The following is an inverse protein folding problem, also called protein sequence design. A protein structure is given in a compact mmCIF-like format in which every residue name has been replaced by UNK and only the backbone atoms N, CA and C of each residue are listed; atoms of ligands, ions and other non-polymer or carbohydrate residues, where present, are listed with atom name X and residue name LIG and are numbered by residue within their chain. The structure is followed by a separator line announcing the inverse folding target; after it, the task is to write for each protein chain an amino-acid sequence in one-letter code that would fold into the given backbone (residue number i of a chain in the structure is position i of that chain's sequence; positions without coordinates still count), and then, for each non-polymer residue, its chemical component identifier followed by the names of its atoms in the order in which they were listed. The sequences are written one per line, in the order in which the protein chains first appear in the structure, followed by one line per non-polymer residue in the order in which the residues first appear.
data_IF_740536191699
#
_entry.id   IF_740536191699
#
_cell.length_a   1.000
_cell.length_b   1.000
_cell.length_c   1.000
_cell.angle_alpha   90.00
_cell.angle_beta   90.00
_cell.angle_gamma   90.00
#
_symmetry.space_group_name_H-M   'P 1'
#
loop_
_entity.id
_entity.type
_entity.pdbx_description
1 polymer ?
#
# COMPACT_ATOMS: atom_id res chain seq x y z
N UNK A 1 -16.56 -12.35 -27.53
CA UNK A 1 -14.86 -12.26 -27.32
C UNK A 1 -15.46 -12.28 -25.83
N UNK A 2 -15.43 -13.47 -25.55
CA UNK A 2 -15.18 -13.38 -23.93
C UNK A 2 -14.11 -12.90 -23.27
N UNK A 3 -13.68 -11.82 -23.01
CA UNK A 3 -12.46 -11.38 -21.96
C UNK A 3 -12.65 -11.97 -20.90
N UNK A 4 -11.38 -12.94 -20.57
CA UNK A 4 -11.10 -13.93 -19.47
C UNK A 4 -10.82 -12.72 -18.40
N UNK A 5 -11.48 -12.66 -17.79
CA UNK A 5 -10.55 -11.70 -16.65
C UNK A 5 -10.21 -13.02 -16.21
N UNK A 6 -8.53 -12.18 -16.01
CA UNK A 6 -7.43 -12.96 -15.01
C UNK A 6 -7.85 -12.72 -13.29
N UNK A 7 -8.59 -13.56 -12.89
CA UNK A 7 -8.72 -13.71 -11.29
C UNK A 7 -7.48 -13.72 -10.91
N UNK A 8 -6.95 -13.09 -10.72
CA UNK A 8 -5.07 -13.27 -10.11
C UNK A 8 -5.52 -14.29 -9.25
N UNK A 9 -4.99 -15.16 -8.97
CA UNK A 9 -5.17 -16.43 -8.10
C UNK A 9 -4.11 -15.96 -7.19
N UNK A 10 -4.24 -15.02 -5.90
CA UNK A 10 -2.70 -14.64 -5.12
C UNK A 10 -2.26 -15.44 -4.70
N UNK A 11 -2.79 -16.76 -4.71
CA UNK A 11 -1.73 -18.23 -4.64
C UNK A 11 -1.18 -18.70 -5.51
N UNK A 12 -1.54 -18.37 -7.19
CA UNK A 12 -0.76 -18.72 -8.00
C UNK A 12 0.46 -16.99 -8.26
N UNK A 13 0.03 -16.19 -8.13
CA UNK A 13 0.91 -15.05 -7.53
C UNK A 13 2.04 -15.20 -6.80
N UNK A 14 1.51 -15.43 -5.81
CA UNK A 14 2.56 -15.19 -4.60
C UNK A 14 3.30 -17.09 -4.37
N UNK A 15 2.99 -17.69 -5.52
CA UNK A 15 3.68 -19.25 -5.95
C UNK A 15 4.67 -18.96 -6.92
N UNK A 16 4.65 -17.93 -7.88
CA UNK A 16 4.83 -17.56 -9.32
C UNK A 16 5.99 -17.17 -9.08
N UNK A 17 6.49 -16.17 -8.32
CA UNK A 17 7.68 -15.44 -7.58
C UNK A 17 8.43 -16.72 -6.70
N UNK A 18 9.21 -17.31 -6.72
CA UNK A 18 10.66 -18.01 -6.29
C UNK A 18 10.52 -17.87 -4.45
N UNK A 19 9.44 -17.38 -4.04
CA UNK A 19 8.99 -17.14 -2.66
C UNK A 19 8.41 -18.37 -2.55
N UNK A 20 9.46 -19.13 -2.45
CA UNK A 20 8.70 -21.18 -2.10
C UNK A 20 8.04 -20.88 -0.76
N UNK A 21 6.73 -21.55 -0.67
CA UNK A 21 6.64 -21.33 0.53
C UNK A 21 6.86 -20.61 2.16
N UNK A 22 6.30 -19.39 1.84
CA UNK A 22 6.05 -19.12 3.28
C UNK A 22 4.96 -19.25 3.98
N UNK A 23 5.55 -20.40 4.64
CA UNK A 23 4.02 -21.07 5.45
C UNK A 23 3.48 -19.73 6.20
N UNK A 24 2.68 -20.04 7.00
CA UNK A 24 2.02 -18.81 8.36
C UNK A 24 2.72 -19.11 9.49
N UNK A 25 3.41 -19.72 9.62
CA UNK A 25 4.08 -19.70 10.60
C UNK A 25 5.63 -19.00 10.11
N UNK A 26 5.94 -19.31 9.40
CA UNK A 26 7.59 -18.89 8.34
C UNK A 26 7.25 -17.62 8.64
N UNK A 27 5.68 -17.24 8.14
CA UNK A 27 5.27 -15.61 7.69
C UNK A 27 5.40 -14.78 9.10
N UNK A 28 4.91 -15.15 10.31
CA UNK A 28 5.33 -14.70 11.82
C UNK A 28 6.38 -14.32 12.09
N UNK A 29 7.68 -15.44 12.15
CA UNK A 29 8.99 -15.14 12.51
C UNK A 29 9.99 -14.20 11.31
N UNK A 30 9.24 -14.31 10.17
CA UNK A 30 9.78 -13.38 9.46
C UNK A 30 9.70 -11.99 9.30
N UNK A 31 8.48 -11.84 10.00
CA UNK A 31 7.60 -10.24 10.90
C UNK A 31 8.55 -9.89 11.58
N UNK A 32 8.86 -10.95 12.78
CA UNK A 32 9.35 -10.33 14.19
C UNK A 32 10.78 -9.99 13.91
N UNK A 33 11.64 -10.32 12.27
CA UNK A 33 13.14 -10.62 11.96
C UNK A 33 13.10 -9.39 11.38
N UNK A 34 12.07 -9.19 10.37
CA UNK A 34 12.31 -7.84 9.94
C UNK A 34 11.86 -6.43 10.21
N UNK A 35 10.66 -6.70 10.89
CA UNK A 35 10.68 -5.48 12.30
C UNK A 35 11.54 -4.77 12.75
N UNK A 36 12.29 -5.89 13.27
CA UNK A 36 13.03 -5.88 14.52
C UNK A 36 14.39 -5.30 13.35
N UNK A 37 14.85 -5.74 12.49
CA UNK A 37 15.50 -5.30 11.91
C UNK A 37 15.38 -3.70 10.96
N UNK A 38 14.10 -3.29 10.96
CA UNK A 38 14.03 -1.81 10.05
C UNK A 38 14.33 -0.93 11.27
N UNK A 39 14.37 -1.05 12.65
CA UNK A 39 14.54 -0.14 13.94
C UNK A 39 16.53 -0.18 13.91
N UNK A 40 17.44 -0.61 13.20
CA UNK A 40 18.69 -1.13 12.90
C UNK A 40 19.21 0.20 12.47
N UNK A 41 19.88 0.95 13.09
CA UNK A 41 20.55 2.60 12.86
C UNK A 41 21.34 2.33 11.52
N UNK A 42 21.80 1.08 10.87
CA UNK A 42 22.17 1.30 9.96
C UNK A 42 21.22 1.52 8.24
N UNK A 43 19.62 1.45 8.46
CA UNK A 43 18.48 1.56 7.71
C UNK A 43 17.71 3.30 7.88
N UNK A 44 19.26 3.82 7.17
CA UNK A 44 18.72 5.65 7.30
C UNK A 44 17.48 5.96 6.67
N UNK A 45 17.06 5.29 5.23
CA UNK A 45 16.17 5.81 4.90
C UNK A 45 14.77 5.00 5.41
N UNK A 46 14.65 3.83 5.76
CA UNK A 46 13.57 3.41 6.47
C UNK A 46 13.24 3.89 7.39
N UNK A 47 13.89 4.05 8.46
CA UNK A 47 14.20 5.01 9.99
C UNK A 47 12.97 6.59 9.50
N UNK A 48 13.85 7.17 8.53
CA UNK A 48 13.20 8.71 8.04
C UNK A 48 11.18 8.48 7.35
N UNK A 49 11.14 6.91 6.50
CA UNK A 49 9.77 6.71 6.25
C UNK A 49 8.95 6.37 7.76
N UNK A 50 9.38 5.35 8.66
CA UNK A 50 8.94 5.05 9.55
C UNK A 50 8.52 6.81 10.70
N UNK A 51 9.81 7.23 10.78
CA UNK A 51 9.22 8.86 11.35
C UNK A 51 8.13 9.50 10.95
N UNK A 52 7.89 9.73 9.08
CA UNK A 52 7.36 10.41 8.75
C UNK A 52 5.88 9.92 8.59
N UNK A 53 5.61 8.79 8.27
CA UNK A 53 4.57 7.63 8.25
C UNK A 53 3.50 8.61 9.14
N UNK A 54 3.44 8.60 10.66
CA UNK A 54 2.39 8.96 11.58
C UNK A 54 1.51 10.21 10.39
N UNK A 55 2.70 11.22 10.75
CA UNK A 55 2.71 12.66 10.23
C UNK A 55 1.73 12.76 8.93
N UNK A 56 1.76 12.11 7.86
CA UNK A 56 1.49 11.95 6.85
C UNK A 56 -0.14 11.02 6.43
N UNK A 57 -0.07 10.37 7.64
CA UNK A 57 -1.92 9.33 7.97
C UNK A 57 -2.35 10.48 8.64
N UNK A 58 -1.65 11.42 9.78
CA UNK A 58 -2.45 12.58 9.98
C UNK A 58 -2.93 13.55 9.38
N UNK A 59 -2.06 14.21 8.69
CA UNK A 59 -2.39 14.43 7.53
C UNK A 59 -3.79 14.58 6.77
N UNK A 60 -3.82 13.73 6.53
CA UNK A 60 -4.95 12.60 5.72
C UNK A 60 -6.17 12.22 6.25
N UNK A 61 -6.26 12.69 7.23
CA UNK A 61 -7.23 11.69 8.51
C UNK A 61 -8.49 13.10 8.52
N UNK A 62 -8.12 14.00 7.70
CA UNK A 62 -9.24 14.76 7.80
C UNK A 62 -9.80 15.22 6.49
N UNK A 63 -9.86 14.15 5.43
CA UNK A 63 -9.81 14.42 3.97
C UNK A 63 -11.29 15.22 3.59
N UNK A 64 -12.43 14.88 4.69
CA UNK A 64 -14.00 15.86 4.13
C UNK A 64 -12.95 17.64 4.31
N UNK A 65 -12.27 17.58 4.96
CA UNK A 65 -11.77 19.54 4.69
C UNK A 65 -10.73 19.57 4.16
N UNK A 66 -10.25 18.43 3.58
CA UNK A 66 -9.37 18.92 2.32
C UNK A 66 -9.66 19.72 1.20
N UNK A 67 -8.66 21.27 1.00
CA UNK A 67 -8.59 21.89 0.45
C UNK A 67 -7.72 21.68 -1.25
N UNK A 68 -8.07 21.63 -2.37
CA UNK A 68 -7.51 22.01 -3.03
C UNK A 68 -5.56 21.98 -2.97
N UNK A 69 -5.34 22.91 -2.47
CA UNK A 69 -3.84 23.58 -1.63
C UNK A 69 -3.19 22.43 -1.05
N UNK A 70 -4.17 22.12 0.07
CA UNK A 70 -3.92 21.01 0.52
C UNK A 70 -3.62 19.49 0.22
N UNK A 71 -4.43 19.37 -0.69
CA UNK A 71 -4.52 17.70 -1.85
C UNK A 71 -3.20 18.38 -1.88
N UNK A 72 -2.72 18.83 -2.95
CA UNK A 72 -1.60 18.94 -3.46
C UNK A 72 -0.37 19.11 -2.69
N UNK A 73 -0.27 19.55 -1.53
CA UNK A 73 0.73 19.16 -0.40
C UNK A 73 0.69 18.13 0.00
N UNK A 74 -0.39 17.20 0.21
CA UNK A 74 -0.29 16.23 0.59
C UNK A 74 0.14 15.30 -0.59
N UNK A 75 -0.24 15.12 -2.04
CA UNK A 75 0.72 14.58 -2.85
C UNK A 75 1.89 14.97 -2.97
N UNK A 76 2.79 15.93 -2.64
CA UNK A 76 4.17 15.97 -2.23
C UNK A 76 4.44 15.56 -1.60
N UNK A 77 4.31 15.46 -0.79
CA UNK A 77 3.98 15.02 0.86
C UNK A 77 4.29 13.05 0.42
N UNK A 78 3.61 12.65 -0.03
CA UNK A 78 3.64 11.32 -0.45
C UNK A 78 4.89 11.20 -1.27
N UNK A 79 4.98 12.36 -2.53
CA UNK A 79 5.99 12.13 -3.42
C UNK A 79 7.33 11.95 -3.22
N UNK A 80 7.68 12.37 -1.70
CA UNK A 80 8.58 12.65 -0.74
C UNK A 80 9.04 11.67 0.00
N UNK A 81 8.09 10.68 -0.82
CA UNK A 81 8.14 9.17 -0.50
C UNK A 81 8.79 8.59 -1.51
N UNK A 82 9.27 8.91 -2.38
CA UNK A 82 9.12 7.90 -4.00
C UNK A 82 10.60 8.54 -4.71
N UNK A 83 11.46 8.53 -5.11
CA UNK A 83 12.83 9.80 -5.54
C UNK A 83 12.79 9.78 -6.72
N UNK A 84 11.46 10.09 -7.43
CA UNK A 84 10.75 10.89 -8.68
C UNK A 84 10.50 11.92 -8.13
N UNK A 85 10.08 12.66 -9.33
CA UNK A 85 9.64 14.37 -9.02
C UNK A 85 7.97 14.40 -9.43
N UNK A 86 7.14 14.64 -8.99
CA UNK A 86 5.68 14.86 -9.60
C UNK A 86 5.85 15.71 -11.18
N UNK A 87 5.24 14.68 -12.16
CA UNK A 87 4.62 15.26 -13.48
C UNK A 87 3.41 14.99 -13.15
N UNK A 88 2.97 15.89 -13.51
CA UNK A 88 1.62 15.83 -13.30
C UNK A 88 1.23 15.58 -15.05
N UNK A 89 -0.03 14.91 -14.97
CA UNK A 89 -0.17 13.88 -16.48
C UNK A 89 0.26 14.97 -17.28
N UNK A 90 0.75 14.72 -18.68
CA UNK A 90 1.15 15.25 -19.72
C UNK A 90 1.00 16.87 -19.40
N UNK A 91 1.77 17.72 -18.59
CA UNK A 91 1.52 19.03 -18.01
C UNK A 91 0.06 19.60 -18.00
N UNK A 92 -0.91 18.98 -18.09
CA UNK A 92 -1.83 19.55 -17.89
C UNK A 92 -2.40 19.44 -16.28
N UNK A 93 -2.82 20.71 -15.31
CA UNK A 93 -2.95 20.64 -14.16
C UNK A 93 -4.27 20.36 -13.80
N UNK A 94 -4.63 19.57 -12.49
CA UNK A 94 -5.82 19.06 -11.76
C UNK A 94 -7.11 20.61 -12.35
N UNK A 95 -8.25 20.29 -13.28
CA UNK A 95 -9.21 20.99 -12.69
C UNK A 95 -10.19 21.45 -11.52
N UNK A 96 -10.94 22.21 -11.07
CA UNK A 96 -11.57 22.59 -10.01
C UNK A 96 -12.76 21.22 -10.10
N UNK A 97 -13.48 20.98 -11.37
CA UNK A 97 -14.56 19.83 -11.61
C UNK A 97 -13.73 18.36 -10.92
N UNK A 98 -12.51 18.29 -11.44
CA UNK A 98 -11.36 16.98 -10.96
C UNK A 98 -11.75 17.02 -9.77
N UNK A 99 -10.84 18.51 -9.32
CA UNK A 99 -11.00 18.38 -7.49
C UNK A 99 -12.09 17.92 -6.98
N UNK A 100 -13.28 18.24 -7.17
CA UNK A 100 -14.63 18.10 -6.34
C UNK A 100 -15.11 17.08 -6.72
N UNK A 101 -14.82 16.18 -8.21
CA UNK A 101 -14.73 14.74 -7.73
C UNK A 101 -14.50 13.82 -7.13
N UNK A 102 -12.58 14.41 -7.04
CA UNK A 102 -11.36 13.82 -6.28
C UNK A 102 -12.19 13.57 -5.24
N UNK A 103 -12.03 14.77 -4.47
CA UNK A 103 -12.68 15.14 -2.96
C UNK A 103 -13.45 14.12 -2.64
N UNK A 104 -14.84 14.34 -3.10
CA UNK A 104 -15.99 13.51 -3.06
C UNK A 104 -15.66 11.96 -2.93
N UNK A 105 -14.88 11.37 -4.04
CA UNK A 105 -14.62 10.31 -4.17
C UNK A 105 -13.39 9.67 -2.85
N UNK A 106 -12.46 10.45 -2.55
CA UNK A 106 -11.55 9.93 -1.27
C UNK A 106 -11.86 9.84 0.08
N UNK A 107 -13.36 10.83 0.53
CA UNK A 107 -13.96 11.02 1.54
C UNK A 107 -14.49 9.35 1.64
N UNK A 108 -15.02 9.33 0.45
CA UNK A 108 -16.01 7.93 0.41
C UNK A 108 -14.91 6.60 0.87
N UNK A 109 -13.44 6.50 0.02
CA UNK A 109 -12.61 5.92 0.00
C UNK A 109 -12.16 5.50 1.77
N UNK A 110 -11.85 6.87 1.77
CA UNK A 110 -11.55 6.47 3.37
C UNK A 110 -12.40 6.15 4.59
N UNK A 111 -13.74 5.67 4.42
CA UNK A 111 -14.68 4.99 4.98
C UNK A 111 -14.69 3.52 4.47
N UNK A 112 -14.10 3.12 3.23
CA UNK A 112 -13.81 1.90 2.56
C UNK A 112 -13.38 0.65 3.45
N UNK A 113 -14.28 -0.83 3.64
CA UNK A 113 -13.96 -1.73 3.94
C UNK A 113 -14.02 -3.21 3.71
N UNK A 114 -13.98 -4.39 3.90
CA UNK A 114 -13.62 -5.08 2.98
C UNK A 114 -15.21 -5.46 2.59
N UNK A 115 -16.59 -5.23 3.09
CA UNK A 115 -17.70 -4.95 2.19
C UNK A 115 -17.75 -4.17 0.74
N UNK A 116 -16.58 -3.72 0.77
CA UNK A 116 -16.85 -2.67 -0.35
C UNK A 116 -15.74 -3.68 -1.24
N UNK A 117 -15.39 -4.50 -0.87
CA UNK A 117 -14.68 -5.11 -2.04
C UNK A 117 -15.55 -5.60 -3.25
N UNK A 118 -16.93 -6.03 -3.33
CA UNK A 118 -17.89 -6.48 -3.86
C UNK A 118 -18.40 -5.03 -5.03
N UNK A 119 -18.42 -4.04 -4.36
CA UNK A 119 -18.71 -2.55 -4.86
C UNK A 119 -17.60 -1.98 -6.10
N UNK A 120 -16.25 -2.28 -5.51
CA UNK A 120 -15.52 -1.98 -6.10
C UNK A 120 -14.78 -2.78 -7.52
N UNK A 121 -15.26 -3.88 -7.27
CA UNK A 121 -14.71 -4.89 -8.13
C UNK A 121 -16.09 -5.29 -9.37
N UNK A 122 -17.03 -5.13 -9.12
CA UNK A 122 -18.28 -5.59 -9.47
C UNK A 122 -18.83 -6.85 -9.71
N UNK A 123 -20.00 -7.22 -10.09
CA UNK A 123 -20.06 -8.60 -9.90
C UNK A 123 -19.84 -9.19 -10.80
N UNK A 124 -18.61 -8.77 -12.22
CA UNK A 124 -17.73 -9.58 -12.59
C UNK A 124 -16.37 -9.41 -12.08
N UNK A 125 -15.77 -9.10 -11.03
CA UNK A 125 -14.88 -9.28 -10.44
C UNK A 125 -13.87 -8.19 -11.12
N UNK A 126 -14.32 -7.28 -12.07
CA UNK A 126 -13.62 -6.67 -13.04
C UNK A 126 -13.99 -4.45 -12.23
N UNK A 127 -13.19 -3.67 -11.81
CA UNK A 127 -13.63 -2.31 -11.92
C UNK A 127 -13.22 -2.13 -13.57
N UNK A 128 -14.76 -1.88 -13.69
CA UNK A 128 -14.85 -1.10 -15.02
C UNK A 128 -14.48 -0.09 -15.27
N UNK A 129 -13.43 0.34 -16.18
CA UNK A 129 -12.92 1.86 -16.55
C UNK A 129 -13.93 2.65 -17.28
N UNK A 130 -15.18 1.88 -17.69
CA UNK A 130 -16.30 2.56 -18.13
C UNK A 130 -17.22 2.51 -17.13
N UNK A 131 -17.63 2.30 -16.44
CA UNK A 131 -18.21 2.65 -14.95
C UNK A 131 -18.10 3.92 -14.29
N UNK A 132 -19.14 5.06 -13.71
CA UNK A 132 -18.94 6.26 -12.81
C UNK A 132 -17.89 5.76 -11.61
N UNK A 133 -17.85 5.19 -11.40
CA UNK A 133 -17.26 4.35 -10.36
C UNK A 133 -15.47 4.57 -11.18
N UNK A 134 -15.05 3.66 -12.11
CA UNK A 134 -14.13 3.98 -13.38
C UNK A 134 -13.44 5.21 -13.21
N UNK A 135 -13.75 5.95 -13.19
CA UNK A 135 -13.90 7.87 -13.25
C UNK A 135 -12.63 8.34 -12.73
N UNK A 136 -13.89 8.11 -11.49
CA UNK A 136 -13.28 8.83 -10.03
C UNK A 136 -12.24 8.17 -9.95
N UNK A 137 -11.85 6.57 -9.55
CA UNK A 137 -10.61 6.02 -9.28
C UNK A 137 -9.75 6.33 -10.66
N UNK A 138 -9.51 6.17 -11.54
CA UNK A 138 -8.88 7.05 -12.88
C UNK A 138 -7.91 8.27 -12.50
N UNK A 139 -8.77 8.78 -11.74
CA UNK A 139 -8.80 10.17 -11.75
C UNK A 139 -7.54 10.70 -10.27
N UNK A 140 -7.94 9.09 -9.15
CA UNK A 140 -6.52 9.18 -8.71
C UNK A 140 -5.37 8.49 -8.87
N UNK A 141 -5.22 8.00 -10.06
CA UNK A 141 -4.05 7.91 -10.80
C UNK A 141 -3.68 8.87 -11.46
N UNK A 142 -4.36 10.04 -12.07
CA UNK A 142 -4.15 11.20 -12.82
C UNK A 142 -3.29 12.07 -11.98
N UNK A 143 -3.88 12.39 -10.92
CA UNK A 143 -3.01 12.90 -9.53
C UNK A 143 -1.90 12.59 -9.12
N UNK A 144 -1.90 11.16 -9.30
CA UNK A 144 -0.51 10.86 -9.44
C UNK A 144 0.61 10.38 -10.38
N UNK A 145 0.20 11.17 -11.54
CA UNK A 145 1.13 10.79 -12.90
C UNK A 145 1.10 9.66 -13.31
N UNK A 146 -0.32 8.79 -13.15
CA UNK A 146 -0.27 7.76 -14.13
C UNK A 146 0.06 6.65 -13.31
N UNK A 147 0.66 6.75 -11.76
CA UNK A 147 1.58 5.80 -11.30
C UNK A 147 0.90 5.20 -10.17
N UNK A 148 0.46 3.73 -10.56
CA UNK A 148 0.10 2.90 -9.44
C UNK A 148 0.46 3.01 -8.11
N UNK A 149 1.99 3.22 -7.69
CA UNK A 149 2.59 3.18 -6.79
C UNK A 149 2.21 4.98 -6.64
N UNK A 150 2.22 5.12 -6.77
CA UNK A 150 2.06 6.91 -6.28
C UNK A 150 -0.03 6.90 -5.63
N UNK A 151 -0.45 6.58 -6.46
CA UNK A 151 -2.16 6.14 -6.37
C UNK A 151 -2.09 5.04 -4.68
N UNK A 152 -1.64 4.26 -4.90
CA UNK A 152 -1.64 2.77 -3.89
C UNK A 152 -0.76 3.46 -2.70
N UNK A 153 -0.21 4.87 -2.59
CA UNK A 153 0.50 5.10 -1.55
C UNK A 153 -0.54 6.35 -0.85
N UNK A 154 -1.38 7.48 -1.97
CA UNK A 154 -2.39 8.20 -1.45
C UNK A 154 -3.59 7.49 -0.60
N UNK A 155 -3.82 6.27 -1.61
CA UNK A 155 -4.87 5.31 -1.08
C UNK A 155 -4.22 5.00 0.14
N UNK A 156 -3.64 4.54 1.05
CA UNK A 156 -3.21 3.94 2.09
C UNK A 156 -3.21 5.09 2.97
N UNK A 157 -2.64 6.04 2.93
CA UNK A 157 -2.46 7.66 3.95
C UNK A 157 -3.88 7.91 4.08
N UNK A 158 -4.60 7.43 3.28
CA UNK A 158 -6.25 8.10 3.16
C UNK A 158 -6.94 7.03 4.16
N UNK A 159 -6.08 5.52 3.68
CA UNK A 159 -7.83 4.87 4.76
C UNK A 159 -6.34 3.68 4.75
N UNK A 160 -5.42 3.76 6.30
CA UNK A 160 -4.63 2.67 5.99
C UNK A 160 -4.35 1.27 6.40
N UNK A 161 -5.89 1.25 6.91
CA UNK A 161 -6.44 0.25 7.69
C UNK A 161 -7.09 -0.90 6.46
N UNK A 162 -7.71 -0.52 4.95
CA UNK A 162 -8.04 -0.99 3.93
C UNK A 162 -6.67 -1.26 3.23
N UNK A 163 -5.50 0.08 2.38
CA UNK A 163 -5.32 -0.38 1.00
C UNK A 163 -3.69 -0.83 1.41
N UNK A 164 -3.02 -1.33 0.98
CA UNK A 164 -1.54 -1.99 1.18
C UNK A 164 -0.96 -0.73 0.29
N UNK A 165 0.16 -0.40 0.51
CA UNK A 165 1.44 0.04 -0.29
C UNK A 165 1.73 -0.87 -1.66
N UNK A 166 1.33 -0.32 -2.48
CA UNK A 166 2.34 -1.19 -3.82
C UNK A 166 3.32 -0.11 -4.41
N UNK A 167 4.61 -0.71 -4.30
CA UNK A 167 5.94 -0.86 -4.57
C UNK A 167 6.75 -1.92 -5.72
N UNK A 168 7.85 -1.55 -5.90
CA UNK A 168 8.44 -2.15 -6.97
C UNK A 168 9.50 -3.38 -6.06
N UNK A 169 9.41 -3.26 -4.21
CA UNK A 169 9.75 -4.17 -3.58
C UNK A 169 8.70 -5.12 -3.43
N UNK A 170 7.16 -4.96 -3.11
CA UNK A 170 6.20 -5.48 -2.90
C UNK A 170 6.10 -6.28 -4.42
N UNK A 171 5.88 -5.64 -5.74
CA UNK A 171 6.36 -6.43 -7.13
C UNK A 171 7.07 -7.26 -7.09
N UNK A 172 8.75 -7.21 -6.41
CA UNK A 172 9.11 -8.74 -6.10
C UNK A 172 8.85 -9.58 -5.89
N UNK A 173 7.76 -9.70 -4.74
CA UNK A 173 7.08 -10.50 -4.00
C UNK A 173 5.82 -11.24 -4.87
N UNK A 174 4.78 -10.15 -5.00
CA UNK A 174 3.50 -10.47 -5.24
C UNK A 174 2.84 -10.50 -7.25
N UNK A 175 4.27 -9.89 -7.98
CA UNK A 175 4.32 -9.71 -9.27
C UNK A 175 3.89 -8.05 -9.71
N UNK A 176 3.58 -7.92 -11.06
CA UNK A 176 3.56 -6.53 -11.35
C UNK A 176 2.37 -6.29 -11.87
N UNK A 177 1.88 -4.91 -11.20
CA UNK A 177 0.53 -4.39 -11.23
C UNK A 177 1.00 -3.11 -12.01
N UNK A 178 0.19 -3.18 -13.22
CA UNK A 178 0.07 -2.14 -14.02
C UNK A 178 -1.17 -0.89 -14.38
N UNK A 179 -2.20 -1.55 -13.93
CA UNK A 179 -4.20 -1.44 -14.45
C UNK A 179 -4.02 -0.92 -12.53
N UNK A 180 -5.21 -0.22 -12.58
CA UNK A 180 -6.21 -0.15 -11.36
C UNK A 180 -6.68 -1.31 -10.95
N UNK A 181 -7.60 -2.02 -12.27
CA UNK A 181 -8.19 -3.19 -11.81
C UNK A 181 -6.83 -4.06 -11.20
N UNK A 182 -5.89 -4.32 -11.50
CA UNK A 182 -5.03 -5.57 -11.07
C UNK A 182 -4.10 -4.35 -9.50
N UNK A 183 -4.45 -3.41 -9.02
CA UNK A 183 -4.29 -3.22 -8.09
C UNK A 183 -5.67 -3.51 -6.82
N UNK A 184 -6.57 -3.26 -7.03
CA UNK A 184 -7.57 -3.77 -6.20
C UNK A 184 -7.63 -5.11 -6.34
N UNK A 185 -7.33 -6.08 -7.51
CA UNK A 185 -7.53 -7.68 -7.35
C UNK A 185 -6.12 -7.81 -6.42
N UNK A 186 -5.13 -6.77 -6.38
CA UNK A 186 -4.06 -6.83 -4.93
C UNK A 186 -3.86 -6.56 -4.07
N UNK A 187 -5.09 -5.69 -3.66
CA UNK A 187 -5.73 -5.13 -2.61
C UNK A 187 -6.72 -6.56 -1.79
N UNK A 188 -7.30 -6.72 -2.56
CA UNK A 188 -8.12 -7.99 -2.32
C UNK A 188 -7.86 -9.32 -1.90
N UNK A 189 -6.47 -10.15 -2.27
CA UNK A 189 -5.70 -10.46 -2.53
C UNK A 189 -5.09 -10.57 -1.04
N UNK A 190 -4.29 -9.23 -0.67
CA UNK A 190 -3.90 -8.80 0.67
C UNK A 190 -4.63 -9.29 1.79
N UNK A 191 -5.85 -8.71 1.73
CA UNK A 191 -6.93 -9.29 2.92
C UNK A 191 -7.27 -10.15 3.12
N UNK A 192 -7.32 -11.34 1.59
CA UNK A 192 -7.32 -12.51 2.23
C UNK A 192 -6.63 -13.23 2.44
N UNK A 193 -4.92 -12.90 2.11
CA UNK A 193 -3.68 -13.12 3.07
C UNK A 193 -3.35 -12.84 4.40
N UNK A 194 -4.47 -11.78 4.69
CA UNK A 194 -4.28 -10.88 6.09
C UNK A 194 -5.27 -11.75 6.72
N UNK A 195 -6.33 -12.54 6.58
CA UNK A 195 -7.41 -13.52 7.22
C UNK A 195 -6.81 -14.80 7.49
N UNK A 196 -5.45 -15.01 6.44
CA UNK A 196 -4.85 -16.34 7.01
C UNK A 196 -3.65 -16.41 7.95
N UNK A 197 -3.19 -15.21 7.91
CA UNK A 197 -1.93 -14.75 8.60
C UNK A 197 -3.38 -15.40 10.18
N UNK A 198 -3.68 -14.28 9.78
CA UNK A 198 -5.13 -13.53 11.55
C UNK A 198 -5.64 -14.99 12.26
N UNK A 199 -6.10 -16.22 10.96
CA UNK A 199 -6.53 -16.97 11.38
C UNK A 199 -5.20 -18.53 11.93
N UNK A 200 -4.50 -18.50 11.51
CA UNK A 200 -3.29 -19.27 11.98
C UNK A 200 -3.18 -18.67 13.42
N UNK A 201 -2.62 -17.50 13.88
CA UNK A 201 -2.22 -16.89 14.94
C UNK A 201 -2.08 -15.95 15.29
N UNK A 202 -3.30 -15.00 15.51
CA UNK A 202 -3.97 -13.44 15.94
C UNK A 202 -3.30 -13.24 17.17
N UNK A 203 -2.82 -13.79 17.89
CA UNK A 203 -2.36 -13.52 19.17
C UNK A 203 -0.60 -13.52 19.30
N UNK A 204 0.08 -13.96 18.49
CA UNK A 204 1.45 -14.17 18.26
C UNK A 204 1.52 -13.03 17.02
N UNK A 205 1.03 -12.53 15.95
CA UNK A 205 0.50 -11.68 15.32
C UNK A 205 0.34 -10.16 16.07
N UNK A 206 -0.01 -10.55 16.85
CA UNK A 206 -0.66 -8.66 17.64
C UNK A 206 0.36 -8.77 18.76
N UNK A 207 0.93 -9.38 19.38
CA UNK A 207 2.61 -9.45 20.08
C UNK A 207 3.28 -8.70 19.24
N UNK A 208 3.72 -9.11 17.89
CA UNK A 208 4.85 -8.80 17.16
C UNK A 208 4.87 -7.51 16.56
N UNK A 209 3.55 -7.07 16.38
CA UNK A 209 2.80 -6.17 15.83
C UNK A 209 3.05 -4.80 17.05
N UNK A 210 2.77 -5.04 18.43
CA UNK A 210 2.74 -4.19 19.41
C UNK A 210 4.02 -3.78 19.90
N UNK A 211 5.10 -4.84 19.67
CA UNK A 211 6.86 -4.75 20.03
C UNK A 211 7.38 -3.90 19.07
N UNK A 212 6.87 -3.91 17.70
CA UNK A 212 7.32 -3.27 17.16
C UNK A 212 6.89 -1.64 17.04
N UNK A 213 6.03 -1.27 17.25
CA UNK A 213 4.85 -0.32 17.42
C UNK A 213 5.50 0.46 18.86
N UNK A 214 5.91 -0.09 20.05
CA UNK A 214 6.07 0.19 21.30
C UNK A 214 7.38 1.04 20.78
N UNK A 215 8.73 -0.38 20.36
CA UNK A 215 10.09 -0.27 19.62
C UNK A 215 10.23 1.04 18.78
N UNK A 216 9.30 1.57 18.01
CA UNK A 216 9.29 2.76 16.97
C UNK A 216 8.82 3.88 18.40
N UNK A 217 7.88 3.64 18.89
CA UNK A 217 8.20 4.88 19.97
C UNK A 217 8.68 4.73 20.59
N UNK A 218 9.97 4.57 21.23
CA UNK A 218 10.92 4.23 21.98
C UNK A 218 12.33 5.28 21.04
N UNK A 219 12.29 4.47 20.06
CA UNK A 219 13.22 5.14 19.21
C UNK A 219 12.83 6.74 18.71
N UNK A 220 11.43 6.81 18.21
CA UNK A 220 11.17 7.95 17.61
C UNK A 220 10.58 8.90 18.48
N UNK A 221 10.02 8.61 20.19
CA UNK A 221 9.81 9.74 20.95
C UNK A 221 8.06 9.25 20.91
N UNK A 222 7.64 9.91 21.87
CA UNK A 222 6.43 9.35 22.47
C UNK A 222 5.10 10.72 21.34
N UNK A 223 5.92 11.89 21.02
CA UNK A 223 5.30 12.56 19.91
C UNK A 223 4.61 12.08 18.42
N UNK A 224 5.40 11.49 18.13
CA UNK A 224 4.93 9.93 17.10
C UNK A 224 4.06 8.91 17.79
N UNK A 225 2.23 9.61 17.72
CA UNK A 225 1.51 8.82 18.03
C UNK A 225 1.03 7.05 17.00
N UNK A 226 2.36 6.42 16.31
CA UNK A 226 2.31 5.74 15.57
C UNK A 226 1.10 4.66 15.61
N UNK A 227 0.30 4.48 14.99
CA UNK A 227 -0.50 3.50 14.83
C UNK A 227 -0.07 2.46 14.14
N UNK A 228 0.58 1.22 13.90
CA UNK A 228 0.79 0.50 13.09
C UNK A 228 -0.36 -0.59 12.86
N UNK A 229 -1.02 0.00 11.60
CA UNK A 229 -2.33 -1.38 11.41
C UNK A 229 -1.51 -2.57 10.75
N UNK A 230 -2.43 -2.98 11.12
CA UNK A 230 -2.75 -4.63 10.16
C UNK A 230 -1.57 -4.73 8.80
N UNK A 231 -2.89 -4.36 8.22
CA UNK A 231 -2.34 -3.78 6.12
C UNK A 231 -1.04 -3.45 6.54
N UNK A 232 -0.60 -2.16 7.88
CA UNK A 232 1.04 -1.67 7.81
C UNK A 232 1.77 -2.61 7.93
N UNK A 233 1.88 -4.10 9.15
CA UNK A 233 2.32 -4.27 9.70
C UNK A 233 3.15 -6.06 8.73
N UNK A 234 1.97 -5.93 8.00
CA UNK A 234 2.54 -7.06 6.71
C UNK A 234 2.81 -6.57 5.48
N UNK A 235 2.54 -5.55 4.96
CA UNK A 235 2.96 -4.66 3.95
C UNK A 235 4.31 -4.27 4.34
N UNK A 236 4.77 -3.78 5.61
CA UNK A 236 6.28 -3.60 5.74
C UNK A 236 6.98 -4.84 5.59
N UNK A 237 6.70 -6.91 6.37
CA UNK A 237 7.30 -7.45 6.18
C UNK A 237 7.22 -7.95 4.64
N UNK A 238 5.93 -7.86 3.51
CA UNK A 238 6.47 -8.13 2.69
C UNK A 238 7.47 -7.36 1.67
N UNK A 239 7.49 -6.04 2.12
CA UNK A 239 8.56 -5.26 1.51
C UNK A 239 9.86 -5.55 1.71
N UNK A 240 10.04 -5.80 2.56
CA UNK A 240 11.69 -5.90 3.19
C UNK A 240 11.90 -7.46 2.72
N UNK A 241 11.10 -8.36 2.02
CA UNK A 241 11.21 -9.69 1.36
C UNK A 241 11.32 -9.32 -0.04
N UNK A 242 10.98 -8.72 -0.37
CA UNK A 242 11.15 -7.84 -1.81
C UNK A 242 12.56 -7.39 -2.41
N UNK A 243 12.86 -6.40 -1.16
CA UNK A 243 14.08 -5.95 -1.14
C UNK A 243 15.03 -6.67 -0.83
N UNK A 244 15.13 -7.77 0.20
CA UNK A 244 16.28 -8.92 -0.03
C UNK A 244 16.01 -9.70 -1.36
N UNK A 245 15.12 -10.02 -1.90
CA UNK A 245 14.76 -10.75 -3.09
C UNK A 245 15.50 -9.84 -4.13
N UNK A 246 15.84 -8.60 -4.51
CA UNK A 246 16.35 -7.91 -5.60
C UNK A 246 17.95 -7.84 -4.98
N UNK A 247 17.57 -7.64 -3.94
CA UNK A 247 19.34 -7.38 -3.23
C UNK A 247 20.26 -9.02 -3.68
N UNK A 248 19.91 -10.22 -3.80
CA UNK A 248 20.10 -11.41 -4.20
C UNK A 248 20.45 -11.11 -5.36
N UNK A 249 19.45 -10.36 -6.32
CA UNK A 249 19.46 -11.03 -7.64
C UNK A 249 20.55 -9.91 -8.63
N UNK A 250 20.69 -9.16 -7.55
CA UNK A 250 22.12 -7.67 -7.88
C UNK A 250 23.30 -8.65 -7.51
N UNK A 251 23.30 -9.34 -6.60
CA UNK A 251 24.73 -9.64 -6.14
C UNK A 251 25.53 -11.27 -7.04
N UNK A 252 24.02 -11.61 -7.18
CA UNK A 252 24.35 -12.80 -8.69
C UNK A 252 24.57 -12.32 -9.79
N UNK A 253 24.44 -11.19 -10.05
CA UNK A 253 24.71 -10.44 -11.91
C UNK A 253 26.47 -9.88 -11.35
N UNK A 254 27.00 -9.53 -10.25
CA UNK A 254 28.01 -9.14 -10.46
C UNK A 254 28.82 -10.08 -9.07
N UNK A 255 29.14 -11.62 -9.71
CA UNK A 255 30.59 -12.09 -8.69
C UNK A 255 31.83 -11.50 -8.72
#
# INVERSE_FOLDING_TARGET
MKMMCKVYDFEAGLLKAEVRKITKGDFLQDMEDYLGKMLDGRQRLTRSYLLSYPFIVKYFSEVENITFDKLILGVYLIYGWMPRALCFNEGKPLSQEDFVELRAKLSEVQKWSEKHFDEMLGKDGCASEKGKEGKSLFLLKKVTNGSIVGMSKLLHFINPKFFPIYDSNIAAVVGEVKTVDEYFAYVKAFHCFTKEILNHDSEEFERIRKDFEDACRKEFGNQTNMEVTTVRAIELVLFQIGKSIKDSKKTAKNP
#
